data_IF_814736771357
#
_entry.id   IF_814736771357
#
_cell.length_a   1.000
_cell.length_b   1.000
_cell.length_c   1.000
_cell.angle_alpha   90.00
_cell.angle_beta   90.00
_cell.angle_gamma   90.00
#
_symmetry.space_group_name_H-M   'P 1'
#
loop_
_entity.id
_entity.type
_entity.pdbx_description
1 polymer ?
#
# COMPACT_ATOMS: atom_id res chain seq x y z
N UNK A 1 0.67 0.09 25.57
CA UNK A 1 1.53 0.35 24.12
C UNK A 1 1.38 1.20 23.43
N UNK A 2 1.10 2.56 23.05
CA UNK A 2 0.98 4.03 22.56
C UNK A 2 1.16 3.51 20.72
N UNK A 3 0.03 3.49 20.17
CA UNK A 3 0.54 2.54 18.78
C UNK A 3 0.79 3.29 17.76
N UNK A 4 1.22 4.68 18.07
CA UNK A 4 2.15 5.40 17.25
C UNK A 4 3.55 5.66 17.50
N UNK A 5 3.87 4.40 18.54
CA UNK A 5 5.53 4.23 18.69
C UNK A 5 5.76 2.80 17.89
N UNK A 6 4.92 2.24 17.27
CA UNK A 6 5.33 0.94 16.52
C UNK A 6 5.91 1.13 15.18
N UNK A 7 5.52 2.44 14.95
CA UNK A 7 5.97 2.75 13.16
C UNK A 7 7.15 4.00 13.46
N UNK A 8 7.34 4.30 14.60
CA UNK A 8 8.03 5.11 14.69
C UNK A 8 9.78 4.93 14.61
N UNK A 9 10.45 6.04 13.85
CA UNK A 9 11.62 5.18 13.79
C UNK A 9 11.53 4.37 12.75
N UNK A 10 11.06 3.79 11.96
CA UNK A 10 11.13 2.61 11.71
C UNK A 10 10.97 2.69 9.99
N UNK A 11 12.27 1.74 9.24
CA UNK A 11 11.59 1.63 7.81
C UNK A 11 11.43 0.49 7.21
N UNK A 12 10.29 0.90 6.20
CA UNK A 12 10.06 -0.38 5.35
C UNK A 12 10.70 -0.23 3.85
N UNK A 13 11.04 -1.79 3.49
CA UNK A 13 11.85 -2.06 2.12
C UNK A 13 10.66 -2.07 1.18
N UNK A 14 10.80 -1.42 -0.09
CA UNK A 14 10.21 -1.21 -1.28
C UNK A 14 10.77 -2.50 -2.26
N UNK A 15 10.09 -2.86 -3.05
CA UNK A 15 10.61 -3.76 -4.54
C UNK A 15 11.87 -3.32 -5.12
N UNK A 16 12.07 -2.58 -5.01
CA UNK A 16 13.33 -1.48 -5.56
C UNK A 16 14.38 -2.21 -5.21
N UNK A 17 14.15 -2.29 -3.55
CA UNK A 17 16.03 -2.88 -2.59
C UNK A 17 15.88 -4.17 -2.57
N UNK A 18 14.89 -4.95 -3.76
CA UNK A 18 15.17 -6.72 -3.18
C UNK A 18 15.68 -6.94 -4.08
N UNK A 19 15.62 -6.06 -5.77
CA UNK A 19 16.01 -6.56 -6.61
C UNK A 19 17.73 -6.26 -6.77
N UNK A 20 18.25 -5.06 -6.20
CA UNK A 20 19.38 -4.89 -6.10
C UNK A 20 20.08 -6.21 -6.02
N UNK A 21 20.87 -6.81 -7.04
CA UNK A 21 22.14 -7.40 -6.73
C UNK A 21 23.11 -7.04 -5.56
N UNK A 22 23.12 -7.67 -4.31
CA UNK A 22 24.09 -6.93 -3.50
C UNK A 22 25.45 -7.66 -4.39
N UNK A 23 26.39 -6.97 -4.73
CA UNK A 23 27.91 -7.24 -5.01
C UNK A 23 28.90 -8.21 -4.10
N UNK A 24 28.56 -9.09 -3.94
CA UNK A 24 29.34 -10.10 -2.94
C UNK A 24 30.91 -8.87 -2.99
N UNK A 25 31.42 -8.69 -2.05
CA UNK A 25 33.12 -8.54 -2.29
C UNK A 25 34.05 -9.95 -2.49
N UNK A 26 33.98 -10.04 -3.65
CA UNK A 26 34.71 -10.94 -3.94
C UNK A 26 36.06 -11.57 -3.41
N UNK A 27 36.02 -12.99 -2.66
CA UNK A 27 36.86 -13.58 -1.63
C UNK A 27 38.29 -13.10 -2.66
N UNK A 28 39.25 -12.74 -2.09
CA UNK A 28 40.70 -12.30 -2.59
C UNK A 28 41.10 -14.13 -2.23
N UNK A 29 41.44 -14.85 -3.21
CA UNK A 29 41.99 -15.99 -3.31
C UNK A 29 43.33 -15.94 -3.55
N UNK A 30 43.97 -15.93 -2.81
CA UNK A 30 45.37 -15.46 -2.81
C UNK A 30 46.10 -16.90 -3.31
N UNK A 31 47.34 -17.09 -4.24
CA UNK A 31 48.27 -17.64 -5.03
C UNK A 31 47.71 -18.04 -6.57
N UNK A 32 48.15 -18.17 -7.48
CA UNK A 32 49.52 -18.58 -8.39
C UNK A 32 49.60 -17.34 -9.24
N UNK A 33 50.89 -17.66 -8.77
CA UNK A 33 52.17 -16.56 -10.01
C UNK A 33 51.90 -17.48 -11.28
N UNK A 34 52.63 -15.97 -11.95
CA UNK A 34 53.19 -16.35 -13.38
C UNK A 34 53.33 -15.04 -14.23
N UNK A 35 54.78 -14.84 -14.26
CA UNK A 35 55.47 -13.38 -14.98
C UNK A 35 55.10 -13.25 -16.32
N UNK A 36 54.19 -12.33 -16.87
CA UNK A 36 54.39 -12.01 -18.21
C UNK A 36 55.25 -10.41 -18.14
N UNK A 37 55.71 -10.77 -19.31
CA UNK A 37 57.05 -10.11 -19.41
C UNK A 37 56.17 -8.64 -20.49
N UNK A 38 56.37 -7.01 -20.01
CA UNK A 38 55.82 -6.19 -20.84
C UNK A 38 57.26 -5.39 -21.15
N UNK A 39 57.62 -5.66 -22.60
CA UNK A 39 58.63 -4.64 -23.60
C UNK A 39 57.22 -4.50 -24.44
N UNK A 40 57.14 -3.25 -24.52
CA UNK A 40 57.31 -1.49 -25.67
C UNK A 40 55.59 -2.63 -26.44
N UNK A 41 55.18 -1.06 -26.42
CA UNK A 41 55.25 -0.40 -27.38
C UNK A 41 53.97 0.78 -27.49
N UNK A 42 54.67 2.21 -27.39
CA UNK A 42 54.35 3.97 -27.60
C UNK A 42 53.34 3.97 -28.52
N UNK A 43 52.58 4.06 -28.35
CA UNK A 43 51.71 5.47 -29.33
C UNK A 43 51.07 6.50 -28.74
N UNK A 44 51.37 8.29 -29.57
CA UNK A 44 51.39 9.46 -28.77
C UNK A 44 50.13 10.20 -28.89
N UNK A 45 50.01 11.09 -28.14
CA UNK A 45 48.92 12.13 -28.19
C UNK A 45 48.34 13.12 -29.77
N UNK A 46 47.24 13.40 -30.06
CA UNK A 46 46.38 14.57 -30.53
C UNK A 46 45.27 14.70 -30.22
N UNK A 47 44.70 15.25 -29.20
CA UNK A 47 44.31 16.49 -29.60
C UNK A 47 42.34 16.46 -30.76
N UNK A 48 41.54 17.44 -29.61
CA UNK A 48 40.68 17.91 -29.94
C UNK A 48 39.20 17.74 -30.90
N UNK A 49 38.41 17.36 -30.31
CA UNK A 49 37.01 19.02 -30.24
C UNK A 49 35.80 18.47 -29.92
N UNK A 50 35.35 19.67 -28.44
CA UNK A 50 34.08 19.40 -27.64
C UNK A 50 32.68 19.74 -29.20
N UNK A 51 31.66 18.97 -28.55
CA UNK A 51 30.78 19.37 -29.19
C UNK A 51 29.87 19.20 -28.28
N UNK A 52 28.97 19.59 -27.89
CA UNK A 52 27.78 19.35 -26.91
C UNK A 52 26.74 18.67 -26.83
N UNK A 53 27.00 17.27 -25.83
CA UNK A 53 25.72 16.16 -25.85
C UNK A 53 25.12 16.53 -24.52
N UNK A 54 24.21 17.45 -24.36
CA UNK A 54 23.40 18.45 -23.67
C UNK A 54 22.36 17.26 -24.18
N UNK A 55 22.07 16.16 -23.75
CA UNK A 55 21.08 15.30 -23.63
C UNK A 55 21.31 13.69 -23.45
N UNK A 56 21.29 13.49 -21.67
CA UNK A 56 21.37 12.48 -21.36
C UNK A 56 21.12 12.63 -19.84
N UNK A 57 20.16 13.34 -19.14
CA UNK A 57 19.75 13.60 -18.17
C UNK A 57 18.35 13.09 -18.02
N UNK A 58 17.79 12.35 -18.67
CA UNK A 58 16.48 11.67 -18.07
C UNK A 58 16.55 10.30 -18.20
N UNK A 59 17.17 9.87 -17.05
CA UNK A 59 17.14 8.36 -16.49
C UNK A 59 16.64 8.19 -15.32
N UNK A 60 15.41 7.85 -14.91
CA UNK A 60 14.47 7.53 -14.05
C UNK A 60 14.57 8.18 -12.42
N UNK A 61 13.64 8.95 -12.02
CA UNK A 61 13.25 8.92 -11.17
C UNK A 61 13.02 7.78 -10.21
N UNK A 62 14.18 7.05 -9.92
CA UNK A 62 13.73 5.77 -8.91
C UNK A 62 13.02 5.62 -8.39
N UNK A 63 12.01 4.69 -7.76
CA UNK A 63 11.46 4.82 -6.50
C UNK A 63 12.60 4.51 -5.38
N UNK A 64 12.45 5.04 -4.28
CA UNK A 64 12.95 5.02 -2.90
C UNK A 64 13.40 3.48 -2.74
N UNK A 65 14.42 3.28 -2.46
CA UNK A 65 15.03 1.76 -1.74
C UNK A 65 13.89 1.73 -0.59
N UNK A 66 14.17 2.35 0.56
CA UNK A 66 13.66 2.28 1.49
C UNK A 66 12.52 4.16 2.32
N UNK A 67 11.54 3.26 2.82
CA UNK A 67 10.80 4.64 3.40
C UNK A 67 10.29 4.28 4.72
N UNK A 68 10.29 5.72 5.24
CA UNK A 68 9.81 6.10 6.50
C UNK A 68 8.55 5.32 6.97
N UNK A 69 8.21 4.33 7.69
CA UNK A 69 7.39 3.33 7.89
C UNK A 69 6.16 3.65 8.22
N UNK A 70 6.43 4.86 9.08
CA UNK A 70 5.06 6.41 10.13
C UNK A 70 4.68 6.95 8.39
N UNK A 71 5.02 7.78 7.68
CA UNK A 71 4.90 8.21 6.56
C UNK A 71 4.13 7.57 5.12
N UNK A 72 4.94 6.01 5.50
CA UNK A 72 4.33 5.32 4.43
C UNK A 72 2.70 4.64 4.40
N UNK A 73 2.44 4.84 5.62
CA UNK A 73 1.03 4.44 6.00
C UNK A 73 0.08 5.18 6.46
N UNK A 74 0.62 6.46 7.11
CA UNK A 74 -0.13 7.42 7.71
C UNK A 74 -1.52 7.21 7.01
N UNK A 75 -2.81 7.80 7.64
CA UNK A 75 -4.13 7.93 7.29
C UNK A 75 -4.68 6.93 5.99
N UNK A 76 -4.16 5.36 6.02
CA UNK A 76 -4.15 4.51 4.81
C UNK A 76 -5.28 3.12 5.94
N UNK A 77 -5.42 2.45 5.73
CA UNK A 77 -6.48 1.19 6.04
C UNK A 77 -5.02 -0.22 5.71
N UNK A 78 -4.18 -0.51 6.62
CA UNK A 78 -2.98 -1.71 6.57
C UNK A 78 -3.38 -2.94 6.25
N UNK A 79 -2.79 -3.50 5.15
CA UNK A 79 -2.62 -4.69 5.29
C UNK A 79 -1.39 -5.74 5.86
N UNK A 80 -1.13 -6.13 7.06
CA UNK A 80 -0.48 -6.58 7.82
C UNK A 80 -0.52 -8.34 7.36
N UNK A 81 0.71 -8.35 5.92
CA UNK A 81 0.78 -10.10 5.02
C UNK A 81 1.92 -10.20 5.68
N UNK A 82 1.28 -11.71 6.67
CA UNK A 82 2.52 -13.03 7.10
C UNK A 82 2.12 -14.66 6.00
N UNK A 83 3.86 -14.05 5.61
CA UNK A 83 4.34 -15.15 4.36
C UNK A 83 5.54 -15.44 3.85
N UNK A 84 5.67 -17.21 3.50
CA UNK A 84 6.66 -17.30 3.38
C UNK A 84 6.71 -17.85 2.05
N UNK A 85 7.90 -17.82 1.52
CA UNK A 85 8.41 -18.65 0.20
C UNK A 85 7.95 -20.19 0.14
N UNK A 86 8.37 -20.81 1.07
CA UNK A 86 8.57 -22.26 1.00
C UNK A 86 6.82 -22.41 1.39
N UNK A 87 5.86 -21.66 1.19
CA UNK A 87 4.69 -22.02 1.51
C UNK A 87 3.80 -21.65 0.65
N UNK A 88 3.55 -23.07 0.00
CA UNK A 88 2.81 -22.81 -1.35
C UNK A 88 1.27 -22.10 -1.16
N UNK A 89 0.12 -22.45 -0.41
CA UNK A 89 -0.67 -21.63 -0.09
C UNK A 89 -0.51 -20.45 -0.38
N UNK A 90 0.44 -19.60 0.53
CA UNK A 90 1.07 -18.19 0.62
C UNK A 90 0.96 -17.74 -1.01
N UNK A 91 2.10 -18.55 -1.79
CA UNK A 91 2.57 -17.83 -3.08
C UNK A 91 1.35 -18.35 -3.90
N UNK A 92 -0.15 -18.94 -3.68
CA UNK A 92 -1.15 -18.84 -4.55
C UNK A 92 -2.22 -17.52 -4.34
N UNK A 93 -2.01 -17.11 -2.71
CA UNK A 93 -2.56 -16.59 -2.32
C UNK A 93 -1.87 -14.81 -2.71
N UNK A 94 -0.62 -14.71 -2.30
CA UNK A 94 0.15 -13.26 -3.00
C UNK A 94 -0.21 -13.46 -3.98
N UNK A 95 -0.50 -14.25 -5.31
CA UNK A 95 -1.15 -13.91 -6.66
C UNK A 95 -2.91 -13.15 -6.47
N UNK A 96 -3.59 -13.30 -5.38
CA UNK A 96 -4.53 -13.02 -5.32
C UNK A 96 -4.59 -11.43 -5.00
N UNK A 97 -3.86 -11.49 -3.91
CA UNK A 97 -3.48 -10.06 -3.04
C UNK A 97 -2.68 -9.26 -3.90
N UNK A 98 -2.10 -9.54 -5.04
CA UNK A 98 -1.11 -8.42 -5.91
C UNK A 98 -2.13 -8.08 -6.66
N UNK A 99 -3.15 -8.96 -7.60
CA UNK A 99 -4.01 -8.60 -8.40
C UNK A 99 -5.22 -7.41 -7.69
N UNK A 100 -6.03 -7.74 -6.39
CA UNK A 100 -6.43 -6.46 -5.60
C UNK A 100 -5.82 -5.22 -5.91
N UNK A 101 -4.59 -5.51 -4.99
CA UNK A 101 -3.41 -4.27 -4.30
C UNK A 101 -3.61 -3.36 -5.82
N UNK A 102 -3.51 -4.06 -7.22
CA UNK A 102 -2.96 -3.38 -7.73
C UNK A 102 -4.29 -2.79 -8.60
N UNK A 103 -5.16 -3.05 -8.74
CA UNK A 103 -6.71 -2.46 -8.69
C UNK A 103 -7.15 -1.60 -8.12
N UNK A 104 -6.66 -1.75 -6.35
CA UNK A 104 -7.13 -0.50 -5.66
C UNK A 104 -5.73 0.84 -5.67
N UNK A 105 -4.79 0.14 -5.80
CA UNK A 105 -3.58 1.61 -6.59
C UNK A 105 -4.26 2.23 -7.67
N UNK A 106 -4.70 1.58 -8.73
CA UNK A 106 -5.64 2.34 -10.00
C UNK A 106 -6.77 3.32 -9.63
N UNK A 107 -7.51 2.75 -8.10
CA UNK A 107 -8.42 4.10 -7.82
C UNK A 107 -7.92 4.82 -6.58
N UNK A 108 -7.09 4.62 -6.83
CA UNK A 108 -6.17 5.64 -5.28
C UNK A 108 -6.55 5.58 -4.00
N UNK A 109 -7.26 4.58 -3.95
CA UNK A 109 -7.55 3.70 -2.31
C UNK A 109 -6.98 3.89 -1.68
N UNK A 110 -6.66 4.78 -0.24
CA UNK A 110 -6.21 4.65 0.58
C UNK A 110 -5.84 3.42 1.25
N UNK A 111 -5.22 2.14 0.75
CA UNK A 111 -4.56 0.58 1.59
C UNK A 111 -3.31 0.87 1.15
N UNK A 112 -2.44 0.16 1.71
CA UNK A 112 -1.24 -0.44 1.52
C UNK A 112 -0.71 -1.59 2.32
N UNK A 113 0.01 -2.81 1.61
CA UNK A 113 0.57 -3.76 2.48
C UNK A 113 1.73 -3.84 3.36
N UNK A 114 1.89 -4.43 3.95
CA UNK A 114 3.13 -4.29 4.73
C UNK A 114 3.37 -5.88 4.92
N UNK A 115 4.64 -6.68 4.22
CA UNK A 115 5.05 -7.47 4.20
C UNK A 115 5.78 -8.06 5.49
N UNK A 116 5.44 -9.15 5.96
CA UNK A 116 6.02 -9.93 7.24
C UNK A 116 6.37 -10.59 6.80
N UNK A 117 7.64 -11.64 6.68
CA UNK A 117 8.16 -12.81 6.50
C UNK A 117 8.64 -13.42 6.99
N UNK A 118 8.39 -14.91 7.41
CA UNK A 118 8.33 -16.16 7.79
C UNK A 118 9.51 -16.77 7.22
N UNK A 119 9.97 -16.27 5.95
CA UNK A 119 11.67 -16.95 5.26
C UNK A 119 12.58 -17.08 6.59
N UNK A 120 13.64 -18.26 6.46
CA UNK A 120 14.60 -18.48 7.23
C UNK A 120 16.03 -18.02 6.30
N UNK A 121 16.13 -17.47 5.12
CA UNK A 121 17.36 -16.71 4.65
C UNK A 121 16.48 -15.44 3.79
N UNK A 122 17.12 -14.76 3.88
CA UNK A 122 17.21 -13.40 2.99
C UNK A 122 16.64 -13.69 1.49
N UNK A 123 17.27 -14.49 0.77
CA UNK A 123 17.36 -14.84 -0.62
C UNK A 123 16.10 -15.06 -0.85
N UNK A 124 15.47 -16.49 0.24
CA UNK A 124 14.34 -16.89 0.03
C UNK A 124 13.11 -15.33 -0.01
N UNK A 125 13.74 -14.63 1.25
CA UNK A 125 12.58 -13.74 1.20
C UNK A 125 12.68 -12.80 -0.36
N UNK A 126 13.90 -12.11 -0.29
CA UNK A 126 13.90 -11.30 -1.58
C UNK A 126 13.05 -11.73 -2.92
N UNK A 127 13.93 -13.17 -3.51
CA UNK A 127 12.86 -13.60 -4.36
C UNK A 127 11.25 -13.17 -4.45
N UNK A 128 10.72 -14.18 -3.63
CA UNK A 128 9.88 -14.32 -3.27
C UNK A 128 8.65 -12.43 -3.44
N UNK A 129 9.50 -11.69 -2.58
CA UNK A 129 8.96 -10.30 -2.42
C UNK A 129 8.80 -9.54 -4.42
N UNK A 130 10.39 -10.11 -4.82
CA UNK A 130 10.33 -9.05 -5.99
C UNK A 130 9.56 -10.05 -6.83
N UNK A 131 9.35 -11.51 -6.99
CA UNK A 131 8.89 -12.14 -8.27
C UNK A 131 7.35 -12.07 -8.12
N UNK A 132 6.57 -12.26 -6.92
CA UNK A 132 5.61 -12.65 -6.60
C UNK A 132 4.61 -11.70 -6.64
N UNK A 133 5.11 -10.87 -5.47
CA UNK A 133 4.51 -9.68 -4.74
C UNK A 133 4.23 -8.65 -5.44
N UNK A 134 3.20 -7.51 -5.04
CA UNK A 134 2.89 -6.70 -5.66
C UNK A 134 3.72 -5.02 -5.52
N UNK A 135 3.66 -4.34 -5.82
CA UNK A 135 4.55 -2.75 -5.70
C UNK A 135 4.28 -1.85 -4.02
N UNK A 136 3.87 -3.21 -3.29
CA UNK A 136 3.84 -2.69 -1.56
C UNK A 136 4.99 -2.97 -0.99
N UNK A 137 5.10 -2.56 0.43
CA UNK A 137 6.29 -2.65 1.88
C UNK A 137 6.27 -3.61 2.04
N UNK A 138 7.57 -4.07 2.38
CA UNK A 138 8.20 -5.21 3.16
C UNK A 138 8.81 -4.65 4.72
N UNK A 139 8.73 -5.24 6.00
CA UNK A 139 9.34 -5.10 6.88
C UNK A 139 10.98 -5.71 6.57
N UNK A 140 11.78 -5.10 6.87
CA UNK A 140 13.03 -5.61 6.15
C UNK A 140 13.51 -6.72 7.24
N UNK A 141 14.48 -7.35 6.58
CA UNK A 141 14.93 -8.92 7.09
C UNK A 141 15.43 -8.73 8.08
N UNK A 142 15.19 -9.64 9.19
CA UNK A 142 15.38 -9.68 10.89
C UNK A 142 15.39 -8.33 11.47
N UNK A 143 14.50 -7.71 11.34
CA UNK A 143 13.84 -6.57 11.58
C UNK A 143 12.86 -7.13 13.15
N UNK A 144 13.62 -6.66 14.46
CA UNK A 144 13.10 -7.48 15.48
C UNK A 144 11.20 -6.64 15.69
N UNK A 145 11.02 -5.73 15.20
CA UNK A 145 9.63 -5.67 14.60
C UNK A 145 8.62 -7.04 14.21
N UNK A 146 9.38 -7.84 13.32
CA UNK A 146 8.88 -9.38 12.29
C UNK A 146 8.26 -10.24 14.08
N UNK A 147 8.68 -9.53 15.22
CA UNK A 147 8.61 -10.96 16.19
C UNK A 147 7.64 -10.40 17.33
N UNK A 148 7.55 -8.73 17.17
CA UNK A 148 6.62 -7.76 17.90
C UNK A 148 5.22 -8.01 16.94
N UNK A 149 5.65 -7.97 15.73
CA UNK A 149 4.19 -8.22 14.61
C UNK A 149 3.80 -9.48 15.07
N UNK A 150 4.33 -10.63 14.76
CA UNK A 150 4.01 -12.02 15.18
C UNK A 150 3.20 -12.15 16.89
N UNK A 151 4.36 -11.98 17.31
CA UNK A 151 3.45 -12.32 18.77
C UNK A 151 2.09 -11.16 19.01
N UNK A 152 2.38 -10.13 18.87
CA UNK A 152 1.30 -9.31 18.67
C UNK A 152 -0.44 -9.77 18.03
N UNK A 153 -0.14 -10.08 17.27
CA UNK A 153 -1.02 -10.67 16.22
C UNK A 153 -1.54 -12.46 16.69
N UNK A 154 -0.92 -12.59 17.22
CA UNK A 154 -0.45 -14.03 17.79
C UNK A 154 -1.04 -14.95 16.26
N UNK A 155 0.08 -15.17 15.43
CA UNK A 155 0.46 -15.79 14.14
C UNK A 155 0.52 -16.89 14.00
N UNK A 156 -0.30 -17.36 14.33
CA UNK A 156 0.13 -19.38 14.73
C UNK A 156 -0.04 -20.25 13.19
N UNK A 157 0.04 -19.52 12.13
CA UNK A 157 -0.09 -20.29 10.87
C UNK A 157 -0.56 -19.05 9.66
N UNK A 158 0.55 -19.67 8.30
CA UNK A 158 0.20 -18.94 7.35
C UNK A 158 -0.02 -19.73 5.95
N UNK A 159 -0.76 -18.80 4.87
CA UNK A 159 -0.78 -17.07 4.92
C UNK A 159 -1.78 -16.23 6.23
N UNK A 160 -1.54 -15.77 6.32
CA UNK A 160 -2.43 -14.96 7.44
C UNK A 160 -2.41 -12.90 7.14
N UNK A 161 -3.50 -12.67 6.46
CA UNK A 161 -3.74 -11.00 6.30
C UNK A 161 -4.55 -10.02 7.09
N UNK A 162 -3.71 -9.28 7.86
CA UNK A 162 -4.85 -9.10 9.51
C UNK A 162 -5.05 -7.03 8.44
N UNK A 163 -6.14 -7.07 8.64
CA UNK A 163 -6.56 -5.89 7.97
C UNK A 163 -6.55 -4.91 9.62
N UNK A 164 -5.79 -3.31 9.61
CA UNK A 164 -5.52 -2.49 10.84
C UNK A 164 -5.76 -1.43 10.00
N UNK A 165 -5.85 -0.20 11.12
CA UNK A 165 -5.59 1.34 11.22
C UNK A 165 -4.04 1.64 11.31
N UNK A 166 -3.63 2.40 11.09
CA UNK A 166 -2.05 3.26 11.25
C UNK A 166 -2.09 3.27 12.59
N UNK A 167 -3.08 3.25 13.24
CA UNK A 167 -2.92 3.51 14.62
C UNK A 167 -2.89 2.01 14.90
N UNK A 168 -2.92 1.02 14.22
CA UNK A 168 -2.98 -0.41 14.53
C UNK A 168 -4.05 -0.81 15.35
N UNK A 169 -5.26 -0.45 15.31
CA UNK A 169 -6.51 -1.12 16.07
C UNK A 169 -6.93 -1.74 14.81
N UNK A 170 -7.22 -3.39 15.17
CA UNK A 170 -7.64 -4.03 13.89
C UNK A 170 -9.38 -3.39 13.40
N UNK A 171 -9.21 -3.82 11.96
CA UNK A 171 -10.25 -3.87 11.40
C UNK A 171 -11.37 -5.35 11.24
N UNK A 172 -10.77 -6.18 10.96
CA UNK A 172 -10.34 -7.78 10.80
C UNK A 172 -9.02 -8.43 10.71
N UNK A 173 -9.16 -9.63 11.61
CA UNK A 173 -8.05 -10.69 11.29
C UNK A 173 -8.28 -11.59 10.03
N UNK A 174 -9.35 -11.48 9.09
CA UNK A 174 -10.15 -12.54 8.41
C UNK A 174 -9.75 -12.01 6.75
N UNK A 175 -8.85 -11.04 6.83
CA UNK A 175 -8.21 -10.08 5.09
C UNK A 175 -8.46 -11.03 4.40
N UNK A 176 -7.34 -12.51 4.51
CA UNK A 176 -7.39 -13.43 3.56
C UNK A 176 -8.83 -13.80 2.74
N UNK A 177 -9.56 -14.05 4.06
CA UNK A 177 -10.94 -14.75 3.44
C UNK A 177 -11.47 -13.66 3.10
N UNK A 178 -11.51 -12.43 3.60
CA UNK A 178 -12.47 -11.25 2.94
C UNK A 178 -12.08 -11.08 1.23
N UNK A 179 -11.03 -11.05 1.29
CA UNK A 179 -10.65 -10.92 -0.59
C UNK A 179 -10.75 -12.17 -1.08
N UNK A 180 -10.77 -13.46 -0.61
CA UNK A 180 -11.14 -14.48 -1.19
C UNK A 180 -12.35 -14.53 -1.75
N UNK A 181 -13.58 -14.13 -0.70
CA UNK A 181 -14.79 -14.89 -0.56
C UNK A 181 -15.26 -13.20 -1.60
N UNK A 182 -14.62 -12.08 -1.15
CA UNK A 182 -15.45 -10.66 -1.91
C UNK A 182 -14.48 -10.02 -3.00
N UNK A 183 -13.39 -10.50 -2.80
CA UNK A 183 -12.38 -9.61 -3.61
C UNK A 183 -12.68 -8.00 -3.43
N UNK A 184 -12.43 -7.35 -4.10
CA UNK A 184 -11.99 -5.68 -3.90
C UNK A 184 -13.30 -5.54 -3.36
N UNK A 185 -14.48 -5.99 -3.14
CA UNK A 185 -15.36 -5.15 -2.93
C UNK A 185 -15.35 -5.10 -1.07
N UNK A 186 -14.58 -6.35 -0.70
CA UNK A 186 -14.64 -5.81 0.68
C UNK A 186 -13.96 -4.91 1.20
N UNK A 187 -12.94 -3.89 0.46
CA UNK A 187 -12.41 -2.55 0.98
C UNK A 187 -13.51 -1.48 1.36
N UNK A 188 -14.46 -1.64 1.07
CA UNK A 188 -15.84 -0.79 0.96
C UNK A 188 -15.58 -0.70 2.85
N UNK A 189 -16.10 -2.23 3.42
CA UNK A 189 -16.57 -2.22 4.29
C UNK A 189 -15.12 -2.02 5.84
N UNK A 190 -14.00 -2.71 5.46
CA UNK A 190 -12.62 -2.01 5.43
C UNK A 190 -12.31 0.15 6.52
N UNK A 191 -13.16 0.74 5.07
CA UNK A 191 -12.85 1.48 4.66
C UNK A 191 -13.80 2.64 6.20
N UNK A 192 -14.91 2.15 5.78
CA UNK A 192 -16.35 2.47 6.41
C UNK A 192 -15.80 1.66 8.12
N UNK A 193 -15.54 1.19 8.71
CA UNK A 193 -14.95 0.42 10.31
C UNK A 193 -13.21 1.53 10.16
N UNK A 194 -12.53 1.65 9.28
CA UNK A 194 -11.25 2.82 9.17
C UNK A 194 -11.89 4.20 9.87
N UNK A 195 -13.25 4.31 9.45
CA UNK A 195 -13.86 5.90 9.14
C UNK A 195 -12.93 6.66 8.29
N UNK A 196 -12.65 6.01 7.32
CA UNK A 196 -11.85 6.72 6.35
C UNK A 196 -12.71 7.44 5.27
N UNK A 197 -12.90 8.39 4.91
CA UNK A 197 -13.36 8.36 3.69
C UNK A 197 -12.65 7.99 2.84
N UNK A 198 -13.13 7.31 1.04
CA UNK A 198 -12.60 7.53 0.21
C UNK A 198 -12.48 8.34 -0.76
N UNK A 199 -11.52 9.60 -0.82
CA UNK A 199 -11.21 10.55 -1.39
C UNK A 199 -11.89 10.62 -2.75
N UNK A 200 -12.88 11.32 -3.22
CA UNK A 200 -13.81 11.83 -4.29
C UNK A 200 -12.98 13.05 -4.76
N UNK A 201 -12.38 13.08 -5.99
CA UNK A 201 -11.75 14.32 -6.61
C UNK A 201 -12.60 15.64 -6.25
N UNK A 202 -11.54 16.64 -5.83
CA UNK A 202 -11.92 18.14 -5.01
C UNK A 202 -12.96 18.39 -5.75
N UNK A 203 -14.00 19.66 -4.64
CA UNK A 203 -14.66 20.32 -4.31
C UNK A 203 -14.40 20.83 -3.51
N UNK A 204 -13.38 22.59 -3.90
CA UNK A 204 -13.40 23.56 -3.13
C UNK A 204 -14.77 23.96 -3.04
N UNK A 205 -15.96 24.42 -2.26
CA UNK A 205 -15.77 25.97 -1.48
C UNK A 205 -16.07 25.82 0.17
N UNK A 206 -15.36 27.50 0.30
CA UNK A 206 -15.85 28.03 0.77
C UNK A 206 -17.14 28.02 2.09
N UNK A 207 -16.73 28.18 3.23
CA UNK A 207 -17.56 29.02 4.97
C UNK A 207 -18.87 28.90 4.35
N UNK A 208 -19.81 29.28 5.37
CA UNK A 208 -20.62 29.91 6.17
C UNK A 208 -22.20 29.58 5.88
N UNK A 209 -22.81 28.94 6.80
CA UNK A 209 -23.94 29.26 7.31
C UNK A 209 -25.43 29.45 5.81
N UNK A 210 -25.99 28.23 5.87
CA UNK A 210 -27.16 28.02 5.29
C UNK A 210 -27.70 26.83 5.49
N UNK A 211 -28.43 27.11 7.25
CA UNK A 211 -29.09 25.68 8.11
C UNK A 211 -30.94 26.40 8.06
N UNK A 212 -30.95 27.17 7.55
CA UNK A 212 -32.40 28.21 7.74
C UNK A 212 -33.12 28.28 6.64
N UNK A 213 -33.01 27.92 5.22
CA UNK A 213 -34.16 28.53 4.74
C UNK A 213 -35.05 26.90 4.38
N UNK A 214 -34.12 26.16 4.76
CA UNK A 214 -35.34 24.45 3.80
C UNK A 214 -36.70 24.29 5.02
N UNK A 215 -36.92 24.85 6.08
CA UNK A 215 -38.11 24.44 7.05
C UNK A 215 -38.98 26.06 6.53
N UNK A 216 -39.20 26.85 5.76
CA UNK A 216 -39.87 27.47 5.08
C UNK A 216 -40.83 27.11 4.05
N UNK A 217 -40.41 25.95 3.37
CA UNK A 217 -41.07 25.82 2.14
C UNK A 217 -42.07 24.23 2.61
N UNK A 218 -41.15 23.41 3.34
CA UNK A 218 -42.07 22.02 3.76
C UNK A 218 -43.50 22.41 4.33
N UNK A 219 -43.47 23.63 5.45
CA UNK A 219 -44.44 24.19 5.93
C UNK A 219 -45.55 24.86 4.69
N UNK A 220 -45.06 25.20 3.65
CA UNK A 220 -46.08 25.73 2.76
C UNK A 220 -46.93 24.70 2.08
N UNK A 221 -46.26 23.42 1.53
CA UNK A 221 -46.85 22.03 1.09
C UNK A 221 -47.90 21.77 1.51
N UNK A 222 -47.64 21.44 3.05
CA UNK A 222 -48.39 20.55 3.81
C UNK A 222 -49.91 21.59 4.17
N UNK A 223 -49.70 23.08 4.04
CA UNK A 223 -51.12 23.83 4.03
C UNK A 223 -51.74 23.77 2.91
N UNK A 224 -51.19 23.71 1.89
CA UNK A 224 -52.01 23.45 0.30
C UNK A 224 -52.31 22.00 0.17
N UNK A 225 -52.12 20.63 0.89
CA UNK A 225 -52.71 19.54 0.71
C UNK A 225 -53.95 19.09 2.13
N UNK A 226 -53.52 20.16 2.92
CA UNK A 226 -54.81 19.84 3.77
C UNK A 226 -56.41 20.82 3.47
N UNK A 227 -56.20 22.13 2.46
CA UNK A 227 -57.25 22.93 1.82
C UNK A 227 -57.83 21.65 0.63
N UNK A 228 -57.12 21.19 -0.22
CA UNK A 228 -57.55 20.48 -1.02
C UNK A 228 -58.26 19.19 -0.78
N UNK A 229 -58.12 18.35 0.41
CA UNK A 229 -59.13 17.34 1.31
C UNK A 229 -60.51 17.67 1.68
N UNK A 230 -60.53 19.17 2.09
CA UNK A 230 -61.86 19.59 2.64
C UNK A 230 -62.96 19.52 1.39
N UNK A 231 -62.35 20.07 0.20
CA UNK A 231 -63.62 20.66 -0.69
C UNK A 231 -63.96 18.95 -1.29
N UNK A 232 -63.14 17.97 -1.36
CA UNK A 232 -63.66 16.65 -1.73
C UNK A 232 -65.14 15.69 -1.36
N UNK A 233 -65.12 16.51 0.39
CA UNK A 233 -66.26 15.57 1.29
C UNK A 233 -67.24 16.20 1.19
N UNK A 234 -67.62 17.86 1.02
CA UNK A 234 -69.07 18.21 0.08
C UNK A 234 -69.59 17.79 -1.07
N UNK A 235 -69.34 16.77 -1.26
CA UNK A 235 -69.90 16.42 -3.13
C UNK A 235 -70.40 14.39 -2.68
N UNK A 236 -70.35 14.06 -1.68
CA UNK A 236 -71.02 13.04 -1.70
C UNK A 236 -72.11 12.95 -0.40
N UNK A 237 -73.24 13.64 -0.94
CA UNK A 237 -74.41 13.29 -0.30
C UNK A 237 -75.52 14.17 -1.11
N UNK A 238 -76.57 13.07 -1.36
CA UNK A 238 -78.16 12.98 -2.29
C UNK A 238 -77.68 12.63 -3.74
N UNK A 239 -78.51 11.70 -3.79
CA UNK A 239 -79.61 10.84 -3.83
C UNK A 239 -79.48 9.13 -3.88
#
# INVERSE_FOLDING_TARGET
>A
MIMDELWKDKIFWTQEKCREKEIEPEKSDSDFGQTINIKEIRVPDSQTTGLEDEEADKLSEGKPEEVDAFKSIENKVIGLYFAADWCIPCQEFTCILKQTYEELKERVSPFEIVFVSFDKKIDDMKTFFSEKHGDWLSVPYKDPLVDVLKSKYEIKAIPKLIIIRDNGTIITEKGRKDIQDKGIICFRGWLQKANLSATKPSEKTLDSEKQDETKLVEKSIEKEKTVSFKENVSSITIE
#
